data_IF_683373884561
#
_entry.id   IF_683373884561
#
_cell.length_a   1.000
_cell.length_b   1.000
_cell.length_c   1.000
_cell.angle_alpha   90.00
_cell.angle_beta   90.00
_cell.angle_gamma   90.00
#
_symmetry.space_group_name_H-M   'P 1'
#
loop_
_entity.id
_entity.type
_entity.pdbx_description
1 polymer ?
#
# COMPACT_ATOMS: atom_id res chain seq x y z
N UNK A 1 9.42 -3.16 14.32
CA UNK A 1 8.51 -3.84 12.83
C UNK A 1 8.40 -2.27 12.47
N UNK A 2 9.01 -2.50 11.52
CA UNK A 2 8.65 -1.06 10.61
C UNK A 2 7.66 -1.30 10.00
N UNK A 3 7.09 0.71 9.94
CA UNK A 3 5.99 1.14 9.26
C UNK A 3 5.99 1.14 8.10
N UNK A 4 5.44 1.09 6.76
CA UNK A 4 5.70 1.37 5.67
C UNK A 4 4.15 2.33 4.79
N UNK A 5 4.04 3.08 4.85
CA UNK A 5 3.23 3.31 3.90
C UNK A 5 3.23 3.67 2.30
N UNK A 6 2.54 3.15 1.92
CA UNK A 6 2.84 3.31 0.05
C UNK A 6 1.85 4.22 -0.50
N UNK A 7 2.99 4.59 -2.01
CA UNK A 7 1.94 5.50 -3.37
C UNK A 7 1.67 4.30 -3.60
N UNK A 8 1.10 4.77 -4.62
CA UNK A 8 0.30 3.98 -5.89
C UNK A 8 1.44 3.69 -6.82
N UNK A 9 2.42 4.31 -7.00
CA UNK A 9 3.30 4.25 -8.32
C UNK A 9 4.45 2.87 -7.26
N UNK A 10 4.64 2.97 -5.93
CA UNK A 10 5.82 1.81 -5.40
C UNK A 10 4.99 0.66 -5.23
N UNK A 11 3.35 0.49 -4.68
CA UNK A 11 2.70 -0.25 -5.13
C UNK A 11 2.72 -1.15 -6.35
N UNK A 12 2.12 -0.42 -7.15
CA UNK A 12 2.24 -1.35 -8.16
C UNK A 12 3.28 -1.93 -9.05
N UNK A 13 4.71 -1.49 -8.36
CA UNK A 13 5.59 -1.56 -8.73
C UNK A 13 6.27 -3.03 -8.04
N UNK A 14 6.27 -2.59 -6.82
CA UNK A 14 6.12 -4.42 -5.10
C UNK A 14 5.12 -5.33 -5.84
N UNK A 15 4.16 -5.18 -6.44
CA UNK A 15 3.12 -5.95 -7.55
C UNK A 15 3.63 -6.48 -8.33
N UNK A 16 4.35 -5.73 -9.28
CA UNK A 16 5.03 -6.03 -10.57
C UNK A 16 6.21 -7.01 -10.28
N UNK A 17 7.25 -6.51 -9.64
CA UNK A 17 8.21 -7.85 -9.99
C UNK A 17 8.28 -8.85 -8.71
N UNK A 18 9.09 -10.00 -9.05
CA UNK A 18 9.25 -11.23 -8.17
C UNK A 18 10.36 -11.14 -7.86
N UNK A 19 10.92 -11.73 -6.67
CA UNK A 19 12.04 -12.37 -6.10
C UNK A 19 11.73 -13.77 -5.62
N UNK A 20 12.64 -14.65 -5.85
CA UNK A 20 12.45 -15.86 -5.35
C UNK A 20 10.95 -16.44 -5.40
N UNK A 21 10.39 -16.08 -6.54
CA UNK A 21 9.52 -16.67 -6.98
C UNK A 21 7.63 -15.49 -6.49
N UNK A 22 7.98 -14.88 -5.46
CA UNK A 22 6.95 -14.44 -4.62
C UNK A 22 7.28 -12.50 -4.99
N UNK A 23 6.09 -12.11 -4.91
CA UNK A 23 6.08 -10.49 -4.87
C UNK A 23 6.60 -9.95 -4.18
N UNK A 24 7.35 -8.74 -4.85
CA UNK A 24 7.87 -8.22 -3.41
C UNK A 24 7.27 -7.29 -2.53
N UNK A 25 6.32 -7.50 -2.62
CA UNK A 25 4.90 -6.54 -1.63
C UNK A 25 4.87 -8.43 -0.78
N UNK A 26 4.95 -9.18 -1.08
CA UNK A 26 4.63 -10.15 -0.26
C UNK A 26 6.01 -10.51 0.74
N UNK A 27 7.19 -10.27 0.39
CA UNK A 27 8.26 -9.93 1.26
C UNK A 27 7.81 -8.63 2.27
N UNK A 28 7.88 -7.69 1.80
CA UNK A 28 6.97 -6.55 2.92
C UNK A 28 6.18 -7.23 3.61
N UNK A 29 4.91 -7.61 3.28
CA UNK A 29 3.95 -7.66 4.60
C UNK A 29 4.21 -9.05 5.56
N UNK A 30 6.05 -9.47 4.96
CA UNK A 30 6.17 -10.53 6.27
C UNK A 30 6.79 -9.41 7.32
N UNK A 31 7.65 -8.60 6.53
CA UNK A 31 8.54 -7.90 7.70
C UNK A 31 7.75 -6.35 8.22
N UNK A 32 7.39 -5.46 7.68
CA UNK A 32 6.43 -4.15 7.84
C UNK A 32 4.64 -4.46 8.01
N UNK A 33 4.77 -3.73 8.86
CA UNK A 33 3.21 -3.25 8.93
C UNK A 33 2.93 -2.39 8.08
N UNK A 34 2.04 -2.38 6.69
CA UNK A 34 1.74 -1.83 5.75
C UNK A 34 0.37 -1.00 5.89
N UNK A 35 0.83 0.07 5.55
CA UNK A 35 -0.62 1.03 5.21
C UNK A 35 -0.59 2.02 3.84
N UNK A 36 -1.78 1.66 3.25
CA UNK A 36 -2.44 1.87 2.10
C UNK A 36 -3.83 2.86 2.28
N UNK A 37 -3.44 4.35 2.44
CA UNK A 37 -4.30 5.13 1.68
C UNK A 37 -5.30 4.88 0.80
N UNK A 38 -6.12 4.82 0.84
CA UNK A 38 -8.02 5.02 0.55
C UNK A 38 -7.73 5.59 -1.17
N UNK A 39 -7.12 6.93 -1.24
CA UNK A 39 -6.74 7.54 -2.62
C UNK A 39 -5.75 6.40 -3.51
N UNK A 40 -4.93 5.36 -2.43
CA UNK A 40 -4.10 4.77 -3.48
C UNK A 40 -5.03 3.35 -3.85
N UNK A 41 -5.61 3.23 -3.29
CA UNK A 41 -6.56 2.28 -3.65
C UNK A 41 -7.57 2.65 -5.01
N UNK A 42 -8.33 3.64 -4.98
CA UNK A 42 -8.86 3.77 -6.11
C UNK A 42 -7.61 4.50 -7.29
N UNK A 43 -6.75 5.03 -6.95
CA UNK A 43 -5.73 5.00 -8.41
C UNK A 43 -5.38 3.33 -8.75
N UNK A 44 -5.11 2.60 -8.07
CA UNK A 44 -4.95 1.44 -8.88
C UNK A 44 -5.97 0.72 -9.07
N UNK A 45 -7.00 0.64 -8.85
CA UNK A 45 -8.51 0.52 -9.17
C UNK A 45 -8.19 1.31 -10.78
N UNK A 46 -8.15 2.28 -11.16
CA UNK A 46 -7.97 3.08 -12.20
C UNK A 46 -7.14 2.68 -12.94
N UNK A 47 -6.03 2.31 -12.12
CA UNK A 47 -4.81 1.49 -13.36
C UNK A 47 -4.86 0.53 -13.38
N UNK A 48 -5.36 -0.38 -12.79
CA UNK A 48 -5.69 -2.04 -13.24
C UNK A 48 -7.18 -1.87 -14.66
N UNK A 49 -7.54 -0.83 -14.74
CA UNK A 49 -8.36 -0.80 -16.09
C UNK A 49 -7.41 -0.72 -17.17
N UNK A 50 -6.29 -0.41 -17.35
CA UNK A 50 -5.77 0.29 -18.30
C UNK A 50 -4.12 -0.68 -18.23
N UNK A 51 -3.93 -1.35 -17.16
CA UNK A 51 -2.71 -2.00 -17.12
C UNK A 51 -2.71 -2.90 -16.03
N UNK A 52 -2.51 -4.11 -16.86
CA UNK A 52 -2.59 -5.74 -16.38
C UNK A 52 -1.94 -5.86 -14.98
N UNK A 53 -0.88 -5.37 -14.73
CA UNK A 53 0.00 -5.35 -13.83
C UNK A 53 -0.37 -4.23 -12.70
N UNK A 54 -1.34 -3.78 -12.44
CA UNK A 54 -2.24 -2.65 -11.98
C UNK A 54 -3.14 -3.84 -10.88
N UNK A 55 -3.71 -4.66 -11.75
CA UNK A 55 -4.65 -5.77 -10.96
C UNK A 55 -4.11 -6.73 -9.85
N UNK A 56 -2.97 -7.03 -9.98
CA UNK A 56 -2.02 -8.13 -8.66
C UNK A 56 -1.99 -6.62 -7.33
N UNK A 57 -1.60 -5.07 -7.97
CA UNK A 57 -2.00 -4.25 -6.81
C UNK A 57 -3.31 -3.90 -6.02
N UNK A 58 -4.32 -3.64 -6.92
CA UNK A 58 -6.23 -3.96 -6.09
C UNK A 58 -5.93 -4.94 -5.37
N UNK A 59 -5.75 -6.29 -6.00
CA UNK A 59 -5.71 -7.47 -4.98
C UNK A 59 -4.82 -7.48 -3.63
N UNK A 60 -3.92 -6.63 -3.83
CA UNK A 60 -2.87 -6.41 -2.58
C UNK A 60 -3.35 -5.60 -1.59
N UNK A 61 -4.21 -4.36 -1.81
CA UNK A 61 -4.89 -3.25 -1.44
C UNK A 61 -5.56 -3.96 -0.69
N UNK A 62 -6.75 -4.65 -1.58
CA UNK A 62 -8.06 -5.77 -0.43
C UNK A 62 -7.69 -6.11 0.61
N UNK A 63 -6.31 -7.41 0.16
CA UNK A 63 -6.02 -7.72 0.80
C UNK A 63 -5.37 -7.26 2.40
N UNK A 64 -4.82 -6.05 1.89
CA UNK A 64 -3.90 -5.50 3.29
C UNK A 64 -5.56 -4.58 4.08
N UNK A 65 -6.24 -4.24 3.84
CA UNK A 65 -7.26 -3.65 3.66
C UNK A 65 -8.10 -4.43 5.01
N UNK A 66 -8.61 -5.57 4.53
CA UNK A 66 -9.27 -6.86 4.84
C UNK A 66 -8.73 -6.82 6.75
N UNK A 67 -7.50 -6.55 6.68
CA UNK A 67 -6.63 -7.02 8.09
C UNK A 67 -7.11 -5.58 9.06
N UNK A 68 -7.09 -4.87 8.44
CA UNK A 68 -7.48 -3.14 9.34
C UNK A 68 -8.89 -2.81 9.48
N UNK A 69 -9.56 -2.71 11.02
CA UNK A 69 -10.91 -2.39 10.71
C UNK A 69 -11.13 -0.79 10.72
N UNK A 70 -12.21 -0.44 10.03
CA UNK A 70 -12.97 0.62 9.66
C UNK A 70 -12.29 1.95 10.88
N UNK A 71 -11.91 3.06 10.25
CA UNK A 71 -11.57 4.00 10.97
C UNK A 71 -10.94 4.12 11.73
N UNK A 72 -9.57 3.15 11.70
CA UNK A 72 -7.95 3.04 12.03
C UNK A 72 -6.52 3.79 11.27
N UNK A 73 -7.80 4.25 10.11
CA UNK A 73 -6.90 5.06 8.74
C UNK A 73 -6.63 6.75 9.35
N UNK A 74 -7.42 7.01 10.41
CA UNK A 74 -7.74 8.74 10.37
C UNK A 74 -6.77 9.55 11.10
N UNK A 75 -5.59 8.88 12.11
CA UNK A 75 -4.68 9.44 12.54
C UNK A 75 -3.60 9.49 12.22
N UNK A 76 -2.92 8.51 11.16
CA UNK A 76 -1.72 8.71 10.48
C UNK A 76 -2.12 9.56 9.13
N UNK A 77 -2.95 9.68 8.49
CA UNK A 77 -3.62 10.67 7.59
C UNK A 77 -3.93 11.44 7.72
N UNK A 78 -4.24 12.26 8.71
CA UNK A 78 -3.96 13.63 9.67
C UNK A 78 -2.54 14.13 9.88
N UNK A 79 -1.54 13.53 9.87
CA UNK A 79 -0.32 13.62 10.12
C UNK A 79 0.64 14.11 8.98
N UNK A 80 0.51 13.27 7.84
CA UNK A 80 0.85 13.52 6.64
C UNK A 80 -0.06 14.96 6.02
N UNK A 81 -1.74 14.88 6.25
CA UNK A 81 -1.70 15.98 5.75
C UNK A 81 -1.88 17.56 6.19
N UNK A 82 -1.09 17.46 7.68
CA UNK A 82 -0.57 18.13 8.48
C UNK A 82 0.53 18.30 8.12
N UNK A 83 1.43 17.92 7.10
CA UNK A 83 2.84 18.17 6.86
C UNK A 83 3.62 17.71 8.42
N UNK A 84 3.13 17.23 9.23
CA UNK A 84 4.22 16.61 10.75
C UNK A 84 4.79 15.49 10.84
N UNK A 85 5.82 15.55 9.76
CA UNK A 85 6.68 14.82 9.37
C UNK A 85 7.86 14.23 10.44
N UNK A 86 7.22 15.07 11.58
CA UNK A 86 8.71 14.75 12.79
C UNK A 86 8.68 13.24 12.81
N UNK A 87 7.71 12.13 12.57
CA UNK A 87 8.18 10.99 13.02
C UNK A 87 8.78 9.84 11.93
N UNK A 88 8.82 10.96 10.46
CA UNK A 88 9.98 10.19 9.60
C UNK A 88 11.42 10.52 9.64
N UNK A 89 12.01 10.60 10.62
CA UNK A 89 13.29 10.82 11.14
C UNK A 89 13.80 10.04 11.02
#
# INVERSE_FOLDING_TARGET
>A
MVEVIFDSSALITCCKFTVQGCYIMEHILRFCEVFIPDAVGVETCIASEKYPDATVAEQAVAAVKSRYPEGFIYHTLQILERGDRRCLR
#
